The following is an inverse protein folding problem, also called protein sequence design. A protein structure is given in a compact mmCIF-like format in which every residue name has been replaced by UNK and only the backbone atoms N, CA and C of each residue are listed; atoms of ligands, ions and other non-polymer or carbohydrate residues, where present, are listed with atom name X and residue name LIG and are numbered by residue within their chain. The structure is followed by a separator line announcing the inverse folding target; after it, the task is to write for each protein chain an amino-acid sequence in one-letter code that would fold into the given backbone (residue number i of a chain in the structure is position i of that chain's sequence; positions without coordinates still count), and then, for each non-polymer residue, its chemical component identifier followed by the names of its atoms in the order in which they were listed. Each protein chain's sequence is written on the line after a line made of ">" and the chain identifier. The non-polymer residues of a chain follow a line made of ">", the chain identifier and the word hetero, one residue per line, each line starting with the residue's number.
data_IF_764334423661
#
_entry.id   IF_764334423661
#
_cell.length_a   1.000
_cell.length_b   1.000
_cell.length_c   1.000
_cell.angle_alpha   90.00
_cell.angle_beta   90.00
_cell.angle_gamma   90.00
#
_symmetry.space_group_name_H-M   'P 1'
#
loop_
_entity.id
_entity.type
_entity.pdbx_description
1 polymer ?
#
# COMPACT_ATOMS: atom_id res chain seq x y z
N UNK A 1 0.41 27.30 -26.24
CA UNK A 1 0.50 25.51 -26.33
C UNK A 1 1.46 25.39 -24.79
N UNK A 2 1.59 24.53 -24.43
CA UNK A 2 2.52 23.24 -23.60
C UNK A 2 1.74 22.45 -22.68
N UNK A 3 1.12 21.48 -23.11
CA UNK A 3 0.32 20.79 -22.31
C UNK A 3 1.56 19.88 -21.00
N UNK A 4 1.67 20.04 -20.25
CA UNK A 4 2.81 18.96 -20.26
C UNK A 4 1.76 17.46 -18.88
N UNK A 5 1.90 16.44 -19.92
CA UNK A 5 1.62 15.12 -19.20
C UNK A 5 2.56 14.49 -18.23
N UNK A 6 3.03 15.04 -17.27
CA UNK A 6 3.32 14.30 -16.09
C UNK A 6 2.20 13.81 -15.47
N UNK A 7 1.79 12.93 -15.45
CA UNK A 7 0.38 12.23 -14.83
C UNK A 7 1.30 11.09 -14.64
N UNK A 8 1.84 10.32 -13.47
CA UNK A 8 2.04 9.39 -12.63
C UNK A 8 2.46 9.71 -11.07
N UNK A 9 2.34 10.67 -10.24
CA UNK A 9 1.96 10.62 -9.39
C UNK A 9 0.82 10.24 -8.85
N UNK A 10 0.93 8.83 -8.26
CA UNK A 10 -0.37 8.19 -7.85
C UNK A 10 -1.02 9.31 -6.61
N UNK A 11 -1.99 9.82 -7.62
CA UNK A 11 -2.43 11.18 -6.23
C UNK A 11 -2.76 10.39 -5.17
N UNK A 12 -2.18 10.42 -4.05
CA UNK A 12 -2.31 9.56 -2.77
C UNK A 12 -3.84 10.63 -2.77
N UNK A 13 -4.65 9.31 -2.24
CA UNK A 13 -5.95 9.48 -1.76
C UNK A 13 -5.79 10.14 -0.39
N UNK A 14 -6.96 11.07 -0.04
CA UNK A 14 -6.97 11.91 1.16
C UNK A 14 -6.36 10.39 2.46
N UNK A 15 -5.14 10.96 3.36
CA UNK A 15 -5.34 9.86 4.55
C UNK A 15 -4.16 9.19 4.00
N UNK A 16 -3.59 8.67 2.94
CA UNK A 16 -2.35 8.32 2.29
C UNK A 16 -1.04 9.40 2.31
N UNK A 17 -0.47 8.84 2.86
CA UNK A 17 0.79 9.09 2.79
C UNK A 17 2.31 8.00 2.25
N UNK A 18 3.06 8.68 1.20
CA UNK A 18 4.34 7.77 0.85
C UNK A 18 5.30 8.51 1.16
N UNK A 19 6.43 8.03 1.96
CA UNK A 19 7.39 7.89 2.38
C UNK A 19 8.52 8.23 1.08
N UNK A 20 8.93 8.88 0.70
CA UNK A 20 9.68 8.53 -0.54
C UNK A 20 11.19 8.38 -0.66
N UNK A 21 11.91 8.11 0.83
CA UNK A 21 12.48 7.83 1.48
C UNK A 21 12.84 6.29 1.73
N UNK A 22 12.00 5.60 1.39
CA UNK A 22 12.08 4.07 1.46
C UNK A 22 11.04 3.60 0.55
N UNK A 23 10.20 4.20 0.41
CA UNK A 23 9.10 3.38 -0.51
C UNK A 23 8.27 2.54 -0.06
N UNK A 24 7.67 3.24 1.01
CA UNK A 24 7.05 3.05 2.33
C UNK A 24 5.54 4.15 1.96
N UNK A 25 4.66 3.13 1.89
CA UNK A 25 3.30 3.99 1.80
C UNK A 25 1.77 3.15 3.38
N UNK A 26 1.22 4.62 3.33
CA UNK A 26 -0.25 4.17 4.55
C UNK A 26 -1.25 4.93 3.80
N UNK A 27 -2.14 4.17 4.12
CA UNK A 27 -3.36 4.74 3.88
C UNK A 27 -4.68 3.94 4.59
N UNK A 28 -5.79 4.53 4.68
CA UNK A 28 -6.83 4.53 5.74
C UNK A 28 -8.14 3.81 4.34
N UNK A 29 -8.07 2.12 4.33
CA UNK A 29 -9.45 1.18 3.67
C UNK A 29 -10.31 2.16 4.09
N UNK A 30 -11.37 1.78 2.82
CA UNK A 30 -12.80 2.32 3.15
C UNK A 30 -13.57 2.14 4.26
N UNK A 31 -12.92 0.84 4.71
CA UNK A 31 -14.05 0.67 5.96
C UNK A 31 -13.36 1.15 7.20
N UNK A 32 -11.86 2.40 7.51
CA UNK A 32 -11.69 2.76 8.04
C UNK A 32 -10.17 2.14 8.51
N UNK A 33 -9.88 0.69 7.93
CA UNK A 33 -8.37 0.23 8.61
C UNK A 33 -7.41 0.96 8.36
N UNK A 34 -6.10 0.81 9.13
CA UNK A 34 -4.81 1.30 8.45
C UNK A 34 -4.46 -0.14 7.55
N UNK A 35 -4.00 0.19 6.33
CA UNK A 35 -3.02 -0.48 5.63
C UNK A 35 -1.79 0.12 4.96
N UNK A 36 -0.62 -0.80 5.62
CA UNK A 36 0.64 -0.32 5.80
C UNK A 36 1.49 -0.79 4.69
N UNK A 37 2.04 -0.43 3.12
CA UNK A 37 3.27 -1.18 2.60
C UNK A 37 4.32 -0.68 3.69
N UNK A 38 5.41 -1.57 3.43
CA UNK A 38 6.82 -1.40 4.07
C UNK A 38 8.11 -2.03 3.07
N UNK A 39 8.76 -1.88 2.88
CA UNK A 39 10.07 -2.25 2.42
C UNK A 39 11.07 -3.38 3.78
N UNK A 40 10.81 -4.71 3.30
CA UNK A 40 12.03 -5.12 4.36
C UNK A 40 13.20 -5.08 4.42
N UNK A 41 13.50 -5.14 5.94
CA UNK A 41 14.78 -4.60 6.05
C UNK A 41 16.10 -5.52 5.85
N UNK A 42 15.37 -6.30 6.96
CA UNK A 42 16.38 -7.77 7.04
C UNK A 42 16.12 -9.06 6.01
N UNK A 43 15.21 -8.57 4.97
CA UNK A 43 15.06 -9.80 3.96
C UNK A 43 14.48 -9.25 2.82
N UNK A 44 15.07 -9.32 1.37
CA UNK A 44 14.41 -8.71 0.69
C UNK A 44 13.12 -8.92 0.08
N UNK A 45 12.38 -7.67 -0.17
CA UNK A 45 11.21 -7.77 -0.58
C UNK A 45 10.32 -6.79 0.07
N UNK A 46 9.23 -6.74 0.20
CA UNK A 46 8.08 -5.64 0.68
C UNK A 46 7.14 -6.72 1.80
N UNK A 47 5.98 -6.01 2.57
CA UNK A 47 5.51 -6.33 2.96
C UNK A 47 4.50 -5.44 3.25
N UNK A 48 3.00 -5.73 2.96
CA UNK A 48 1.72 -5.28 3.26
C UNK A 48 0.80 -5.19 4.20
N UNK A 49 0.52 -4.48 5.35
CA UNK A 49 -0.62 -4.96 6.31
C UNK A 49 -1.64 -4.43 6.57
N UNK A 50 -2.72 -4.85 7.20
CA UNK A 50 -3.89 -3.91 7.32
C UNK A 50 -4.24 -4.42 8.91
N UNK A 51 -4.31 -3.26 9.58
CA UNK A 51 -5.16 -2.98 10.87
C UNK A 51 -6.33 -3.35 10.88
N UNK A 52 -6.53 -4.63 10.97
CA UNK A 52 -8.26 -5.03 10.63
C UNK A 52 -7.97 -6.59 12.01
N UNK A 53 -9.31 -6.57 12.71
CA UNK A 53 -9.66 -7.90 13.24
C UNK A 53 -9.37 -9.25 12.46
N UNK A 54 -8.68 -9.72 13.39
CA UNK A 54 -8.01 -11.02 12.18
C UNK A 54 -9.48 -12.00 11.98
N UNK A 55 -9.84 -11.98 11.16
CA UNK A 55 -11.15 -12.87 10.31
C UNK A 55 -10.46 -14.09 9.40
N UNK A 56 -10.92 -15.37 10.01
CA UNK A 56 -10.89 -16.70 9.41
C UNK A 56 -10.83 -16.60 8.00
N UNK A 57 -10.23 -16.60 6.99
CA UNK A 57 -9.39 -16.56 5.81
C UNK A 57 -9.15 -15.14 4.94
N UNK A 58 -9.03 -14.48 5.99
CA UNK A 58 -8.73 -13.11 5.18
C UNK A 58 -7.53 -12.41 5.50
N UNK A 59 -6.18 -12.78 4.47
CA UNK A 59 -4.90 -12.22 5.22
C UNK A 59 -4.76 -11.06 5.61
N UNK A 60 -3.84 -10.49 6.76
CA UNK A 60 -4.23 -9.20 7.44
C UNK A 60 -2.94 -8.88 6.82
N UNK A 61 -1.62 -9.95 6.52
CA UNK A 61 -0.60 -9.33 6.17
C UNK A 61 -0.10 -10.39 4.71
N UNK A 62 0.40 -9.65 3.62
CA UNK A 62 0.94 -10.16 2.52
C UNK A 62 2.77 -9.81 2.23
N UNK A 63 3.51 -10.71 2.34
CA UNK A 63 4.86 -10.80 1.59
C UNK A 63 5.18 -10.92 0.39
N UNK A 64 5.89 -9.93 -0.19
CA UNK A 64 6.32 -10.27 -1.46
C UNK A 64 7.47 -9.54 -2.12
N UNK A 65 8.28 -10.23 -2.81
CA UNK A 65 8.96 -9.66 -3.25
C UNK A 65 9.53 -8.73 -4.03
N UNK A 66 8.24 -8.28 -5.01
CA UNK A 66 8.17 -7.61 -5.92
C UNK A 66 7.30 -6.12 -5.62
N UNK A 67 7.72 -5.57 -5.99
CA UNK A 67 7.24 -3.70 -5.70
C UNK A 67 5.80 -3.93 -6.61
N UNK A 68 5.84 -4.12 -7.28
CA UNK A 68 4.42 -4.70 -8.17
C UNK A 68 3.41 -5.08 -7.32
N UNK A 69 3.46 -6.20 -7.02
CA UNK A 69 2.77 -7.09 -6.39
C UNK A 69 2.85 -6.56 -4.86
N UNK A 70 3.19 -5.90 -4.43
CA UNK A 70 3.40 -5.12 -3.03
C UNK A 70 2.11 -4.39 -3.42
N UNK A 71 2.10 -2.97 -4.34
CA UNK A 71 1.14 -2.16 -5.03
C UNK A 71 0.15 -3.02 -4.99
N UNK A 72 -0.32 -3.85 -6.07
CA UNK A 72 -1.61 -4.20 -6.08
C UNK A 72 -2.26 -5.36 -4.81
N UNK A 73 -1.27 -5.27 -4.19
CA UNK A 73 -2.01 -6.09 -2.86
C UNK A 73 -2.65 -4.63 -2.04
N UNK A 74 -1.68 -3.63 -1.76
CA UNK A 74 -1.75 -2.68 -1.06
C UNK A 74 -3.27 -2.27 -1.70
N UNK A 75 -3.37 -1.93 -2.76
CA UNK A 75 -4.57 -1.18 -3.58
C UNK A 75 -5.76 -2.18 -3.46
N UNK A 76 -5.45 -3.40 -3.05
CA UNK A 76 -6.22 -4.71 -3.21
C UNK A 76 -7.24 -4.32 -1.68
N UNK A 77 -6.20 -4.35 -0.53
CA UNK A 77 -6.51 -3.93 0.87
C UNK A 77 -7.18 -2.75 1.40
N UNK A 78 -6.51 -1.29 0.53
CA UNK A 78 -7.40 -0.59 0.00
C UNK A 78 -9.28 -0.21 0.56
N UNK A 79 -9.40 -1.40 -0.81
CA UNK A 79 -10.97 -1.49 -1.22
C UNK A 79 -11.30 -2.67 -0.24
N UNK A 80 -10.74 -3.46 -0.26
CA UNK A 80 -11.61 -5.04 0.51
C UNK A 80 -11.86 -4.30 2.14
N UNK A 81 -10.61 -3.81 3.05
CA UNK A 81 -11.04 -3.31 4.25
C UNK A 81 -11.45 -2.08 3.87
#
# INVERSE_FOLDING_TARGET
>A
MADNPNNNASALQPGQVESRDNGERFGRSASGCLVQLRRRVSEPGFVVTVDAERRPGVPTELITHEWASANAAFDRFMREF
#
